data_IF_267513574815
#
_entry.id   IF_267513574815
#
_cell.length_a   1.000
_cell.length_b   1.000
_cell.length_c   1.000
_cell.angle_alpha   90.00
_cell.angle_beta   90.00
_cell.angle_gamma   90.00
#
_symmetry.space_group_name_H-M   'P 1'
#
loop_
_entity.id
_entity.type
_entity.pdbx_description
1 polymer ?
#
# COMPACT_ATOMS: atom_id res chain seq x y z
N UNK A 1 3.65 -9.41 -23.95
CA UNK A 1 2.55 -10.21 -23.99
C UNK A 1 1.62 -9.89 -24.76
N UNK A 2 0.37 -10.65 -25.33
CA UNK A 2 -0.78 -10.45 -26.86
C UNK A 2 -1.97 -10.34 -26.20
N UNK A 3 -2.49 -10.05 -24.90
CA UNK A 3 -3.35 -9.51 -24.17
C UNK A 3 -4.40 -9.44 -25.73
N UNK A 4 -5.47 -9.77 -25.63
CA UNK A 4 -7.05 -9.10 -26.14
C UNK A 4 -7.72 -8.34 -25.81
N UNK A 5 -7.67 -7.18 -25.78
CA UNK A 5 -8.36 -6.10 -24.37
C UNK A 5 -9.70 -6.00 -25.58
N UNK A 6 -10.89 -5.70 -24.72
CA UNK A 6 -12.49 -5.34 -24.64
C UNK A 6 -12.30 -3.92 -24.37
N UNK A 7 -12.89 -2.81 -25.13
CA UNK A 7 -13.06 -1.77 -24.66
C UNK A 7 -14.76 -1.47 -23.75
N UNK A 8 -14.54 -0.97 -22.88
CA UNK A 8 -16.00 -0.90 -21.89
C UNK A 8 -15.77 0.29 -21.22
N UNK A 9 -16.74 1.33 -21.94
CA UNK A 9 -16.80 2.64 -21.50
C UNK A 9 -15.44 3.25 -21.61
N UNK A 10 -14.85 3.10 -22.57
CA UNK A 10 -13.50 3.76 -22.93
C UNK A 10 -11.45 2.88 -21.92
N UNK A 11 -12.56 2.59 -21.01
CA UNK A 11 -11.29 1.56 -20.58
C UNK A 11 -11.24 0.00 -21.16
N UNK A 12 -9.81 -0.46 -21.33
CA UNK A 12 -9.27 -1.31 -21.71
C UNK A 12 -9.52 -2.56 -20.82
N UNK A 13 -10.20 -3.69 -20.70
CA UNK A 13 -10.19 -5.04 -19.80
C UNK A 13 -10.05 -6.03 -20.63
N UNK A 14 -9.21 -6.79 -19.80
CA UNK A 14 -9.05 -8.43 -20.37
C UNK A 14 -9.63 -9.31 -19.71
N UNK A 15 -9.99 -10.19 -20.17
CA UNK A 15 -10.37 -11.21 -19.37
C UNK A 15 -10.02 -12.14 -18.36
N UNK A 16 -10.84 -12.63 -17.83
CA UNK A 16 -10.06 -13.54 -16.58
C UNK A 16 -9.86 -15.20 -17.08
N UNK A 17 -10.17 -15.15 -17.99
CA UNK A 17 -9.69 -16.64 -18.76
C UNK A 17 -8.64 -16.56 -19.02
N UNK A 18 -7.97 -15.43 -20.15
CA UNK A 18 -6.55 -15.39 -20.19
C UNK A 18 -5.81 -14.76 -19.02
N UNK A 19 -5.99 -14.33 -18.36
CA UNK A 19 -4.88 -13.98 -17.15
C UNK A 19 -5.42 -15.18 -16.10
N UNK A 20 -6.19 -16.50 -15.87
CA UNK A 20 -6.09 -17.45 -15.32
C UNK A 20 -5.31 -18.42 -16.69
N UNK A 21 -5.10 -18.45 -17.68
CA UNK A 21 -4.21 -18.93 -18.60
C UNK A 21 -2.83 -18.33 -18.17
N UNK A 22 -2.35 -17.06 -18.59
CA UNK A 22 -1.44 -16.94 -18.21
C UNK A 22 -0.74 -16.81 -17.03
N UNK A 23 -1.23 -17.06 -15.67
CA UNK A 23 -0.64 -17.31 -14.98
C UNK A 23 -0.48 -19.01 -14.12
N UNK A 24 -1.40 -19.39 -15.13
CA UNK A 24 -1.41 -21.00 -14.63
C UNK A 24 -2.68 -20.87 -13.45
N UNK A 25 -3.38 -20.38 -13.38
CA UNK A 25 -4.37 -20.75 -12.15
C UNK A 25 -5.25 -22.13 -12.67
N UNK A 26 -4.77 -23.15 -12.27
CA UNK A 26 -5.64 -24.16 -12.51
C UNK A 26 -6.93 -24.44 -11.87
N UNK A 27 -7.60 -23.93 -10.85
CA UNK A 27 -8.91 -23.79 -10.16
C UNK A 27 -9.48 -22.48 -10.38
N UNK A 28 -10.63 -22.89 -10.34
CA UNK A 28 -12.03 -21.47 -10.54
C UNK A 28 -13.09 -22.40 -9.75
N UNK A 29 -13.33 -21.50 -9.28
CA UNK A 29 -15.01 -21.94 -7.95
C UNK A 29 -15.47 -20.41 -7.39
N UNK A 30 -16.78 -21.18 -7.42
CA UNK A 30 -17.42 -19.47 -6.98
C UNK A 30 -17.74 -19.06 -5.16
N UNK A 31 -17.49 -18.12 -4.65
CA UNK A 31 -17.91 -18.35 -2.80
C UNK A 31 -18.76 -17.37 -3.26
N UNK A 32 -20.21 -17.36 -2.87
CA UNK A 32 -21.19 -16.58 -3.21
C UNK A 32 -21.43 -15.67 -3.92
N UNK A 33 -21.01 -14.65 -4.21
CA UNK A 33 -21.00 -13.51 -5.22
C UNK A 33 -19.61 -13.48 -5.62
N UNK A 34 -18.24 -13.99 -5.13
CA UNK A 34 -16.97 -13.96 -5.62
C UNK A 34 -16.82 -14.79 -6.24
N UNK A 35 -15.66 -14.41 -7.33
CA UNK A 35 -15.12 -15.73 -8.43
C UNK A 35 -14.00 -15.84 -8.11
N UNK A 36 -13.19 -17.40 -7.64
CA UNK A 36 -12.15 -17.44 -7.07
C UNK A 36 -11.23 -17.95 -7.99
N UNK A 37 -9.83 -17.74 -8.60
CA UNK A 37 -8.82 -18.01 -9.44
C UNK A 37 -7.80 -19.00 -8.43
N UNK A 38 -7.56 -19.90 -8.81
CA UNK A 38 -6.11 -20.26 -7.74
C UNK A 38 -5.55 -21.07 -8.42
N UNK A 39 -3.90 -21.55 -8.19
CA UNK A 39 -3.41 -22.33 -8.18
C UNK A 39 -3.23 -22.61 -6.08
N UNK A 40 -3.78 -24.07 -5.78
CA UNK A 40 -4.14 -23.99 -4.46
C UNK A 40 -2.37 -23.89 -3.98
N UNK A 41 -2.86 -23.12 -2.32
CA UNK A 41 -1.92 -22.97 -1.80
C UNK A 41 -0.49 -22.56 -2.01
N UNK A 42 -0.79 -21.78 -3.41
CA UNK A 42 0.30 -20.72 -3.71
C UNK A 42 -0.43 -19.57 -4.12
N UNK A 43 -1.49 -19.08 -5.07
CA UNK A 43 -1.85 -18.29 -5.63
C UNK A 43 -3.53 -18.31 -5.56
N UNK A 44 -4.14 -17.18 -4.56
CA UNK A 44 -5.53 -16.86 -4.65
C UNK A 44 -5.82 -15.48 -5.73
N UNK A 45 -6.42 -15.50 -6.37
CA UNK A 45 -7.11 -14.29 -6.64
C UNK A 45 -8.81 -14.17 -6.62
N UNK A 46 -9.31 -13.54 -5.53
CA UNK A 46 -10.81 -13.25 -5.58
C UNK A 46 -11.41 -12.29 -5.63
N UNK A 47 -12.23 -12.08 -6.86
CA UNK A 47 -13.10 -10.67 -7.35
C UNK A 47 -14.56 -11.06 -7.10
N UNK A 48 -14.82 -9.33 -7.27
CA UNK A 48 -16.66 -9.75 -7.80
C UNK A 48 -17.24 -8.48 -8.71
N UNK A 49 -17.85 -8.95 -9.55
CA UNK A 49 -18.26 -8.31 -10.45
C UNK A 49 -19.17 -6.81 -10.13
N UNK A 50 -18.69 -5.91 -10.92
CA UNK A 50 -18.84 -4.14 -10.19
C UNK A 50 -18.12 -4.09 -9.25
N UNK A 51 -17.20 -4.68 -8.47
CA UNK A 51 -16.23 -4.23 -7.22
C UNK A 51 -15.09 -3.61 -8.08
N UNK A 52 -14.55 -2.75 -7.09
CA UNK A 52 -13.54 -2.53 -7.22
C UNK A 52 -12.17 -3.49 -6.29
N UNK A 53 -13.16 -3.89 -5.14
CA UNK A 53 -12.35 -4.73 -4.15
C UNK A 53 -11.76 -6.21 -4.53
N UNK A 54 -10.24 -6.46 -4.29
CA UNK A 54 -9.69 -7.53 -5.16
C UNK A 54 -9.06 -8.19 -3.96
N UNK A 55 -9.26 -9.24 -3.43
CA UNK A 55 -8.00 -10.15 -2.82
C UNK A 55 -7.18 -11.08 -3.14
N UNK A 56 -6.24 -10.93 -3.23
CA UNK A 56 -4.52 -11.80 -3.84
C UNK A 56 -3.92 -12.10 -2.37
N UNK A 57 -4.05 -13.64 -2.35
CA UNK A 57 -3.22 -14.37 -0.93
C UNK A 57 -3.96 -13.83 0.11
N UNK A 58 -5.47 -13.53 0.06
CA UNK A 58 -6.46 -13.35 1.53
C UNK A 58 -6.20 -11.89 2.16
N UNK A 59 -4.87 -11.00 0.80
CA UNK A 59 -4.70 -9.65 0.89
C UNK A 59 -5.50 -8.47 0.28
N UNK A 60 -6.29 -7.48 0.93
CA UNK A 60 -7.47 -6.50 0.19
C UNK A 60 -6.27 -5.68 -0.77
N UNK A 61 -6.97 -5.39 -1.75
CA UNK A 61 -6.61 -4.40 -2.79
C UNK A 61 -7.50 -3.55 -3.52
N UNK A 62 -7.36 -2.35 -3.67
CA UNK A 62 -8.43 -1.82 -4.47
C UNK A 62 -7.96 -1.30 -5.85
N UNK A 63 -8.90 -1.80 -6.89
CA UNK A 63 -8.34 -1.44 -8.12
C UNK A 63 -8.59 -0.11 -8.51
N UNK A 64 -8.04 0.48 -9.28
CA UNK A 64 -8.45 1.51 -10.06
C UNK A 64 -9.39 1.97 -11.17
N UNK A 65 -10.46 0.37 -11.63
CA UNK A 65 -11.46 0.10 -12.19
C UNK A 65 -12.23 -0.87 -11.40
N UNK A 66 -13.95 -0.51 -11.60
CA UNK A 66 -14.75 -1.80 -11.40
C UNK A 66 -14.30 -3.37 -12.02
N UNK A 67 -14.30 -3.87 -11.47
CA UNK A 67 -14.49 -5.89 -12.14
C UNK A 67 -15.33 -5.47 -13.42
N UNK A 68 -15.20 -5.30 -14.53
CA UNK A 68 -16.52 -5.87 -15.41
C UNK A 68 -16.88 -7.20 -15.41
N UNK A 69 -18.27 -7.24 -15.85
CA UNK A 69 -19.07 -8.71 -16.35
C UNK A 69 -19.75 -8.39 -17.80
N UNK A 70 -18.59 -9.06 -18.17
CA UNK A 70 -19.19 -9.10 -19.56
C UNK A 70 -20.09 -10.25 -20.53
N UNK A 71 -21.19 -9.95 -21.31
CA UNK A 71 -22.35 -11.11 -21.22
C UNK A 71 -21.68 -12.37 -21.91
N UNK A 72 -20.53 -12.42 -22.78
CA UNK A 72 -19.83 -13.55 -23.20
C UNK A 72 -18.55 -13.87 -22.95
N UNK A 73 -17.91 -12.70 -22.04
CA UNK A 73 -16.18 -13.60 -21.79
C UNK A 73 -16.42 -13.50 -20.59
N UNK A 74 -17.51 -13.29 -19.71
CA UNK A 74 -17.59 -13.35 -17.60
C UNK A 74 -16.89 -12.00 -16.92
N UNK A 75 -16.05 -12.29 -16.00
CA UNK A 75 -15.58 -11.28 -15.63
C UNK A 75 -14.04 -10.68 -15.76
N UNK A 76 -13.93 -9.69 -15.93
CA UNK A 76 -12.86 -9.24 -16.81
C UNK A 76 -12.46 -7.74 -15.96
N UNK A 77 -10.72 -7.98 -16.03
CA UNK A 77 -9.77 -6.96 -14.43
C UNK A 77 -9.32 -5.88 -15.66
N UNK A 78 -9.52 -4.47 -15.25
CA UNK A 78 -8.77 -3.41 -16.35
C UNK A 78 -7.19 -3.75 -16.61
N UNK A 79 -7.24 -3.21 -18.04
CA UNK A 79 -5.28 -3.84 -18.40
C UNK A 79 -4.57 -2.78 -17.21
N UNK A 80 -5.06 -2.08 -16.99
CA UNK A 80 -4.40 -1.23 -15.86
C UNK A 80 -4.16 -1.55 -14.66
N UNK A 81 -4.82 -2.36 -14.08
CA UNK A 81 -4.55 -2.98 -12.74
C UNK A 81 -3.90 -4.20 -13.02
N UNK A 82 -4.03 -4.75 -13.98
CA UNK A 82 -3.62 -6.25 -14.25
C UNK A 82 -2.02 -6.09 -14.19
N UNK A 83 -1.78 -4.77 -15.04
CA UNK A 83 0.07 -4.72 -15.09
C UNK A 83 0.33 -3.47 -13.84
N UNK A 84 -0.29 -3.09 -13.35
CA UNK A 84 -0.13 -1.85 -12.46
C UNK A 84 -0.41 -2.83 -10.77
N UNK A 85 -1.36 -3.70 -10.60
CA UNK A 85 -1.35 -4.08 -9.68
C UNK A 85 -0.97 -5.67 -9.53
N UNK A 86 -1.90 -6.42 -10.73
CA UNK A 86 -1.95 -8.24 -10.18
C UNK A 86 -0.74 -8.53 -10.67
N UNK A 87 0.03 -8.31 -11.42
CA UNK A 87 1.72 -8.47 -12.19
C UNK A 87 2.57 -8.63 -11.20
N UNK A 88 2.62 -7.43 -10.73
CA UNK A 88 3.70 -7.27 -9.76
C UNK A 88 3.46 -7.72 -8.51
N UNK A 89 2.30 -8.20 -7.91
CA UNK A 89 2.27 -8.79 -6.83
C UNK A 89 2.49 -9.93 -7.64
N UNK A 90 1.90 -10.99 -8.08
CA UNK A 90 2.06 -12.76 -8.86
C UNK A 90 3.43 -12.59 -8.95
N UNK A 91 4.55 -11.33 -10.03
CA UNK A 91 5.50 -12.18 -10.61
C UNK A 91 6.57 -10.96 -9.83
N UNK A 92 6.48 -10.38 -8.26
CA UNK A 92 7.48 -9.36 -8.24
C UNK A 92 9.18 -9.42 -8.70
N UNK A 93 9.71 -11.05 -8.75
CA UNK A 93 10.87 -10.86 -9.41
C UNK A 93 11.15 -10.66 -11.01
N UNK A 94 9.85 -10.10 -11.88
CA UNK A 94 9.94 -9.84 -13.08
C UNK A 94 9.61 -8.53 -13.24
N UNK A 95 9.40 -7.45 -12.17
CA UNK A 95 9.25 -5.87 -12.03
C UNK A 95 10.58 -5.54 -12.81
N UNK A 96 10.06 -4.78 -14.24
CA UNK A 96 11.27 -4.33 -14.88
C UNK A 96 11.74 -2.89 -13.97
N UNK A 97 13.06 -2.17 -14.17
CA UNK A 97 13.79 -1.57 -13.36
C UNK A 97 13.81 -1.62 -11.90
N UNK A 98 13.84 -3.23 -11.59
CA UNK A 98 14.10 -3.60 -10.40
C UNK A 98 15.47 -3.04 -9.65
N UNK A 99 15.33 -2.22 -9.02
CA UNK A 99 16.60 -1.88 -8.23
C UNK A 99 17.42 -2.68 -6.36
N UNK A 100 18.14 -2.78 -6.55
CA UNK A 100 18.69 -2.82 -4.69
C UNK A 100 18.80 -1.51 -4.26
N UNK A 101 18.06 -1.32 -3.01
CA UNK A 101 17.79 -0.01 -2.57
C UNK A 101 18.92 0.00 -1.03
N UNK A 102 19.66 0.46 -0.44
CA UNK A 102 20.55 0.45 0.31
C UNK A 102 19.97 1.74 1.61
N UNK A 103 19.08 2.36 1.14
CA UNK A 103 19.11 3.83 1.80
C UNK A 103 17.58 3.46 2.42
N UNK A 104 16.83 3.84 3.35
CA UNK A 104 15.63 3.76 3.85
C UNK A 104 15.15 5.31 3.87
N UNK A 105 14.90 6.40 3.55
CA UNK A 105 14.04 7.29 4.01
C UNK A 105 12.99 7.29 4.54
N UNK A 106 12.88 7.36 6.19
CA UNK A 106 11.14 7.27 6.61
C UNK A 106 10.86 9.32 6.84
N UNK A 107 9.37 9.09 6.81
CA UNK A 107 8.56 10.49 6.87
C UNK A 107 7.96 10.05 7.88
N UNK A 108 8.05 10.27 9.24
CA UNK A 108 7.06 11.06 10.44
C UNK A 108 6.32 12.14 10.10
N UNK A 109 5.13 11.58 9.37
CA UNK A 109 4.33 12.49 9.27
C UNK A 109 3.51 13.71 10.54
N UNK A 110 3.85 14.84 10.33
CA UNK A 110 3.27 16.20 10.96
C UNK A 110 4.55 16.71 11.51
N UNK A 111 4.08 17.35 12.79
CA UNK A 111 4.95 18.00 13.34
C UNK A 111 5.06 18.93 13.67
N UNK A 112 5.84 19.67 14.72
CA UNK A 112 5.68 21.12 15.40
C UNK A 112 4.19 21.68 15.58
N UNK A 113 3.81 22.75 14.78
CA UNK A 113 2.33 23.22 14.80
C UNK A 113 1.33 22.51 14.11
N UNK A 114 2.06 21.50 13.10
CA UNK A 114 1.11 20.48 12.69
C UNK A 114 0.82 19.37 13.12
N UNK A 115 -0.35 19.04 13.87
CA UNK A 115 -0.37 17.81 15.24
C UNK A 115 -1.21 16.41 14.40
N UNK A 116 -1.42 16.65 13.35
CA UNK A 116 -2.16 15.81 12.48
C UNK A 116 -3.21 15.36 13.62
N UNK A 117 -4.05 14.29 13.39
CA UNK A 117 -5.18 13.93 14.39
C UNK A 117 -4.97 14.03 15.73
N UNK A 118 -5.58 14.30 16.55
CA UNK A 118 -5.85 14.53 18.18
C UNK A 118 -7.23 13.90 18.72
N UNK A 119 -6.59 13.24 19.72
CA UNK A 119 -7.44 12.94 20.85
C UNK A 119 -7.18 12.95 22.22
N UNK A 120 -7.72 12.43 23.26
CA UNK A 120 -7.66 13.12 24.73
C UNK A 120 -6.65 12.44 24.89
N UNK A 121 -5.65 11.25 24.19
CA UNK A 121 -4.58 9.98 24.96
C UNK A 121 -3.39 10.51 24.12
N UNK A 122 -3.31 11.39 22.69
CA UNK A 122 -2.11 11.60 21.93
C UNK A 122 -2.51 12.22 20.45
N UNK A 123 -1.36 12.64 20.08
CA UNK A 123 -1.10 13.53 18.76
C UNK A 123 -0.27 12.62 17.68
N UNK A 124 -1.13 12.53 17.00
CA UNK A 124 -0.72 11.80 15.84
C UNK A 124 1.01 12.08 15.31
N UNK A 125 1.53 13.22 15.21
CA UNK A 125 2.31 13.25 15.20
C UNK A 125 3.82 13.00 16.26
N UNK A 126 3.53 12.77 17.44
CA UNK A 126 4.42 12.31 18.60
C UNK A 126 4.38 10.59 18.16
N UNK A 127 2.82 9.67 17.79
CA UNK A 127 2.93 8.45 17.20
C UNK A 127 3.77 8.31 16.37
N UNK A 128 3.85 8.76 15.38
CA UNK A 128 4.66 9.31 13.88
C UNK A 128 6.04 8.80 14.13
N UNK A 129 6.43 9.72 14.88
CA UNK A 129 7.88 9.85 15.61
C UNK A 129 8.04 9.15 16.31
N UNK A 130 7.79 8.39 17.28
CA UNK A 130 8.27 7.39 18.20
C UNK A 130 8.17 5.78 17.36
N UNK A 131 7.27 5.95 16.18
CA UNK A 131 6.83 4.70 15.26
C UNK A 131 8.37 4.84 14.19
N UNK A 132 8.43 6.01 14.23
CA UNK A 132 9.68 5.84 13.11
C UNK A 132 11.05 6.15 13.93
N UNK A 133 11.14 6.56 14.84
CA UNK A 133 12.68 6.60 15.80
C UNK A 133 12.79 4.85 16.00
N UNK A 134 11.97 3.90 16.64
CA UNK A 134 11.99 2.45 16.84
C UNK A 134 12.29 2.08 14.67
N UNK A 135 11.65 2.23 14.16
CA UNK A 135 11.98 2.11 12.91
C UNK A 135 13.50 1.64 12.76
N UNK A 136 13.98 3.49 12.55
CA UNK A 136 15.50 3.62 12.47
C UNK A 136 16.42 2.60 12.70
N UNK A 137 16.33 2.46 14.53
CA UNK A 137 17.03 1.67 15.40
C UNK A 137 16.99 0.17 14.59
N UNK A 138 16.55 -0.33 14.04
CA UNK A 138 16.31 -1.66 13.98
C UNK A 138 16.37 -1.88 12.42
N UNK A 139 16.44 -0.73 11.91
CA UNK A 139 16.89 -0.75 9.84
C UNK A 139 18.30 -0.95 10.18
N UNK A 140 18.88 0.73 10.85
CA UNK A 140 19.96 0.40 11.00
C UNK A 140 21.35 -0.88 11.78
N UNK A 141 20.47 -1.85 12.76
CA UNK A 141 20.59 -2.46 13.14
C UNK A 141 20.91 -3.93 11.91
N UNK A 142 19.93 -3.70 11.38
CA UNK A 142 20.07 -4.37 9.87
C UNK A 142 21.11 -4.02 8.54
N UNK A 143 21.62 -3.31 8.97
CA UNK A 143 22.87 -2.61 8.00
C UNK A 143 22.25 -1.74 7.19
N UNK A 144 21.11 -1.01 7.47
CA UNK A 144 20.70 0.12 5.80
C UNK A 144 21.10 1.44 6.51
N UNK A 145 21.60 1.88 5.42
CA UNK A 145 21.62 3.47 5.92
C UNK A 145 19.86 3.92 6.02
N UNK A 146 19.55 4.92 6.85
CA UNK A 146 18.49 5.35 7.27
C UNK A 146 18.55 7.09 7.74
N UNK A 147 17.37 7.66 7.08
CA UNK A 147 17.43 8.96 6.59
C UNK A 147 16.08 9.50 7.62
N UNK A 148 15.66 9.87 7.83
CA UNK A 148 14.38 10.43 8.77
C UNK A 148 13.97 11.82 8.19
N UNK A 149 12.80 12.57 7.79
CA UNK A 149 12.63 13.92 7.23
C UNK A 149 12.41 14.52 8.26
N UNK A 150 12.48 14.14 9.47
CA UNK A 150 12.39 14.65 11.03
C UNK A 150 12.89 13.71 12.10
N UNK A 151 13.34 14.47 12.78
CA UNK A 151 13.96 13.27 13.99
C UNK A 151 13.39 14.08 15.48
N UNK A 152 13.15 15.23 15.46
CA UNK A 152 12.09 15.91 16.33
C UNK A 152 10.95 16.18 16.35
N UNK A 153 10.06 16.98 17.24
CA UNK A 153 8.95 17.45 17.26
C UNK A 153 8.88 19.10 16.49
N UNK A 154 9.36 18.73 15.19
CA UNK A 154 9.22 19.71 14.27
C UNK A 154 8.40 19.73 12.84
N UNK A 155 8.22 20.69 12.60
CA UNK A 155 6.89 20.93 11.09
C UNK A 155 8.13 20.61 9.87
N UNK A 156 8.06 19.92 8.92
CA UNK A 156 8.50 19.93 7.98
C UNK A 156 7.47 20.06 6.75
N UNK A 157 7.94 21.12 5.66
CA UNK A 157 6.78 21.09 4.32
C UNK A 157 6.98 19.85 3.64
N UNK A 158 5.92 19.50 3.01
CA UNK A 158 5.82 18.53 2.32
C UNK A 158 6.59 18.24 1.03
N UNK A 159 6.80 19.75 0.43
CA UNK A 159 7.55 19.48 -1.01
C UNK A 159 9.11 19.08 -0.23
N UNK A 160 9.46 19.51 1.42
CA UNK A 160 10.91 19.47 1.63
C UNK A 160 11.07 17.99 2.12
N UNK A 161 10.25 17.48 2.64
CA UNK A 161 10.06 15.85 2.49
C UNK A 161 10.75 14.94 1.28
N UNK A 162 9.87 15.59 0.49
CA UNK A 162 10.09 14.96 -0.99
C UNK A 162 11.86 15.49 -1.14
N UNK A 163 11.61 16.42 -0.46
CA UNK A 163 13.54 17.21 -1.65
C UNK A 163 14.46 16.27 -0.24
N UNK A 164 14.06 15.99 0.82
CA UNK A 164 15.16 15.28 1.56
C UNK A 164 15.24 13.81 0.48
N UNK A 165 14.16 13.21 0.52
CA UNK A 165 14.49 12.04 0.57
C UNK A 165 15.23 11.94 -1.15
N UNK A 166 14.79 12.59 -2.75
CA UNK A 166 15.08 12.68 -3.31
C UNK A 166 16.47 13.40 -3.68
N UNK A 167 17.20 13.53 -2.40
CA UNK A 167 18.46 13.68 -2.08
C UNK A 167 19.73 12.69 -2.47
N UNK A 168 18.71 11.34 -2.23
CA UNK A 168 19.66 9.99 -1.45
C UNK A 168 19.50 8.83 -2.83
N UNK A 169 20.78 8.31 -3.48
CA UNK A 169 20.24 7.51 -4.26
C UNK A 169 19.89 5.81 -3.79
N UNK A 170 19.32 4.96 -4.61
CA UNK A 170 19.03 3.55 -4.36
C UNK A 170 18.30 3.96 -2.94
N UNK A 171 17.19 4.51 -2.62
CA UNK A 171 16.05 4.20 -1.18
C UNK A 171 15.15 4.19 -2.23
N UNK A 172 14.33 3.90 -0.91
CA UNK A 172 13.21 3.78 -0.62
C UNK A 172 12.48 4.82 0.29
N UNK A 173 10.87 5.30 0.14
CA UNK A 173 10.35 6.17 1.17
C UNK A 173 9.55 5.65 1.74
N UNK A 174 8.98 5.74 2.62
CA UNK A 174 8.13 5.12 3.91
C UNK A 174 7.73 6.27 4.85
N UNK A 175 6.37 7.24 4.24
CA UNK A 175 5.51 8.28 4.95
C UNK A 175 4.29 7.14 5.92
N UNK A 176 4.94 7.62 7.42
CA UNK A 176 4.24 6.60 8.43
C UNK A 176 3.03 7.91 9.15
N UNK A 177 1.99 7.35 9.26
CA UNK A 177 0.95 7.67 9.93
C UNK A 177 -0.25 7.10 10.34
N UNK A 178 -1.37 7.83 11.16
CA UNK A 178 -2.25 7.13 11.52
C UNK A 178 -3.47 7.95 11.21
N UNK A 179 -4.19 6.93 10.76
CA UNK A 179 -5.67 7.56 10.01
C UNK A 179 -6.65 8.47 11.08
N UNK A 180 -7.77 9.32 10.62
CA UNK A 180 -8.60 9.98 10.85
C UNK A 180 -10.21 9.18 9.87
N UNK A 181 -11.25 8.48 10.58
CA UNK A 181 -12.79 8.15 9.62
C UNK A 181 -13.80 8.13 10.49
N UNK A 182 -13.67 9.08 11.44
CA UNK A 182 -14.91 8.52 12.00
C UNK A 182 -14.54 7.37 13.26
N UNK A 183 -15.60 7.66 14.74
CA UNK A 183 -15.56 6.14 15.84
C UNK A 183 -15.64 5.04 15.33
N UNK A 184 -16.26 4.72 14.07
CA UNK A 184 -16.35 3.17 13.60
C UNK A 184 -14.99 2.94 12.84
N UNK A 185 -14.47 3.88 12.13
CA UNK A 185 -13.29 3.51 11.12
C UNK A 185 -12.48 2.63 11.85
N UNK A 186 -11.56 1.82 11.48
CA UNK A 186 -10.64 0.87 11.87
C UNK A 186 -9.75 -0.25 10.82
N UNK A 187 -8.72 -0.09 11.45
CA UNK A 187 -7.91 -1.57 10.65
C UNK A 187 -6.66 -0.28 9.65
N UNK A 188 -5.72 -1.57 8.98
CA UNK A 188 -4.37 -0.49 8.37
C UNK A 188 -5.01 -0.47 7.10
N UNK A 189 -4.14 0.41 6.36
CA UNK A 189 -3.94 0.60 5.16
C UNK A 189 -2.89 1.08 4.52
N UNK A 190 -2.52 0.73 3.59
CA UNK A 190 -1.27 1.42 2.69
C UNK A 190 -1.26 1.98 1.46
N UNK A 191 -1.02 3.37 1.44
CA UNK A 191 -1.44 4.12 0.26
C UNK A 191 -0.07 4.20 -0.85
N UNK A 192 -0.24 4.03 -1.86
CA UNK A 192 0.65 3.70 -3.40
C UNK A 192 0.55 5.02 -4.28
N UNK A 193 1.04 5.69 -5.05
CA UNK A 193 0.30 6.58 -6.06
C UNK A 193 -0.48 6.38 -7.15
N UNK A 194 -1.60 6.77 -7.15
CA UNK A 194 -1.93 6.62 -7.89
C UNK A 194 -2.29 6.78 -9.17
N UNK A 195 -2.13 6.07 -10.65
CA UNK A 195 -1.59 5.50 -11.98
C UNK A 195 -1.96 6.84 -12.69
N UNK A 196 -1.02 7.25 -14.01
CA UNK A 196 -1.96 8.55 -14.78
C UNK A 196 -2.93 7.52 -15.51
N UNK A 197 -4.39 8.45 -15.68
CA UNK A 197 -5.39 7.90 -16.49
C UNK A 197 -6.49 7.52 -15.22
N UNK A 198 -6.46 7.40 -14.41
CA UNK A 198 -6.65 6.67 -12.84
C UNK A 198 -7.86 7.45 -12.43
N UNK A 199 -8.45 7.87 -11.29
CA UNK A 199 -8.96 8.43 -9.85
C UNK A 199 -7.96 8.28 -8.76
N UNK A 200 -8.10 8.89 -7.64
CA UNK A 200 -7.41 8.81 -6.65
C UNK A 200 -8.28 7.83 -5.69
N UNK A 201 -8.22 7.61 -5.03
CA UNK A 201 -8.86 6.79 -3.74
C UNK A 201 -9.72 7.88 -2.80
N UNK A 202 -9.32 8.98 -2.70
CA UNK A 202 -9.49 10.04 -2.26
C UNK A 202 -10.31 11.46 -2.73
N UNK A 203 -10.03 11.39 -4.17
CA UNK A 203 -11.14 12.18 -4.99
C UNK A 203 -11.28 11.45 -6.22
N UNK A 204 -12.46 11.90 -6.64
CA UNK A 204 -13.20 11.16 -8.05
C UNK A 204 -12.56 12.15 -9.42
N UNK A 205 -11.47 12.35 -9.30
CA UNK A 205 -10.87 13.49 -10.80
C UNK A 205 -9.82 12.63 -11.37
N UNK A 206 -9.94 12.69 -12.43
CA UNK A 206 -8.95 11.47 -13.32
C UNK A 206 -7.72 12.47 -13.39
N UNK A 207 -6.65 12.63 -13.45
CA UNK A 207 -5.40 13.05 -13.93
C UNK A 207 -5.04 12.17 -14.72
N UNK A 208 -4.75 12.96 -16.06
CA UNK A 208 -3.79 11.90 -17.51
C UNK A 208 -2.87 11.67 -17.31
N UNK A 209 -2.33 12.85 -16.48
CA UNK A 209 -0.50 13.19 -16.97
C UNK A 209 -0.19 12.23 -15.94
N UNK A 210 1.40 11.38 -16.07
CA UNK A 210 1.64 10.83 -15.07
C UNK A 210 2.88 11.98 -14.39
N UNK A 211 2.61 11.74 -13.23
CA UNK A 211 3.47 11.99 -11.88
C UNK A 211 5.08 11.62 -12.05
N UNK A 212 6.59 12.08 -11.43
CA UNK A 212 7.21 11.27 -11.32
C UNK A 212 7.53 10.36 -10.39
N UNK A 213 6.64 10.42 -9.24
CA UNK A 213 6.42 8.90 -8.19
C UNK A 213 5.77 7.47 -9.45
N UNK A 214 4.74 7.80 -10.28
CA UNK A 214 4.83 6.79 -11.43
C UNK A 214 5.36 6.03 -11.98
N UNK A 215 6.70 6.52 -12.17
CA UNK A 215 7.73 5.62 -12.75
C UNK A 215 8.21 4.73 -11.95
N UNK A 216 7.58 4.88 -10.56
CA UNK A 216 7.89 3.21 -9.73
C UNK A 216 6.77 2.80 -9.67
N UNK A 217 5.48 2.70 -10.11
CA UNK A 217 4.49 1.86 -9.50
C UNK A 217 4.67 0.64 -9.47
N UNK A 218 4.99 -0.16 -10.06
CA UNK A 218 5.10 -1.42 -9.93
C UNK A 218 6.03 -1.78 -8.65
N UNK A 219 6.95 -1.18 -8.31
CA UNK A 219 7.75 -1.33 -7.33
C UNK A 219 7.36 -0.72 -5.84
N UNK A 220 6.43 0.75 -6.09
CA UNK A 220 5.59 0.64 -4.70
C UNK A 220 4.23 0.26 -4.66
N UNK A 221 3.56 -0.85 -5.70
CA UNK A 221 2.77 -1.70 -5.08
C UNK A 221 3.48 -3.47 -4.43
N UNK A 222 4.88 -3.33 -4.93
CA UNK A 222 5.42 -4.71 -4.12
C UNK A 222 5.86 -4.37 -2.85
N UNK A 223 6.69 -2.85 -2.22
CA UNK A 223 6.38 -2.01 -1.63
C UNK A 223 5.37 -2.28 -0.46
N UNK A 224 4.15 -1.93 -0.94
CA UNK A 224 3.01 -1.91 0.01
C UNK A 224 2.39 -3.30 0.24
N UNK A 225 2.64 -4.13 -0.42
CA UNK A 225 2.59 -5.42 -0.55
C UNK A 225 2.98 -6.44 0.33
N UNK A 226 4.31 -6.27 0.41
CA UNK A 226 5.07 -6.78 1.63
C UNK A 226 4.43 -5.83 3.21
N UNK A 227 4.67 -4.44 3.41
CA UNK A 227 3.98 -3.56 4.05
C UNK A 227 2.68 -3.89 4.78
N UNK A 228 1.93 -4.10 3.87
CA UNK A 228 0.75 -4.32 4.47
C UNK A 228 0.31 -6.01 5.15
N UNK A 229 0.91 -6.98 4.24
CA UNK A 229 1.03 -8.33 4.99
C UNK A 229 1.64 -8.23 6.24
N UNK A 230 3.11 -8.19 6.26
CA UNK A 230 3.61 -7.52 7.35
C UNK A 230 2.76 -7.36 8.68
N UNK A 231 2.14 -6.02 8.67
CA UNK A 231 1.12 -5.56 9.53
C UNK A 231 0.01 -6.63 9.92
N UNK A 232 -0.38 -7.07 8.83
CA UNK A 232 -1.73 -8.07 9.00
C UNK A 232 -1.63 -9.84 9.45
N UNK A 233 -0.53 -10.12 8.90
CA UNK A 233 -0.46 -11.30 8.94
C UNK A 233 0.89 -11.72 8.85
N UNK A 234 2.08 -10.81 9.29
CA UNK A 234 3.30 -11.41 9.37
C UNK A 234 3.51 -12.22 10.85
N UNK A 235 4.80 -12.85 11.08
CA UNK A 235 5.04 -13.83 12.14
C UNK A 235 4.84 -12.65 13.30
N UNK A 236 5.26 -11.43 13.74
CA UNK A 236 5.00 -10.81 14.56
C UNK A 236 3.81 -10.40 14.42
N UNK A 237 2.40 -10.34 13.93
CA UNK A 237 1.41 -10.05 14.41
C UNK A 237 0.84 -11.09 14.98
N UNK A 238 0.86 -12.53 14.35
CA UNK A 238 1.00 -14.08 15.40
C UNK A 238 0.92 -13.94 16.61
N UNK A 239 2.54 -13.49 16.43
CA UNK A 239 3.56 -13.88 17.76
C UNK A 239 2.90 -13.06 18.82
N UNK A 240 2.38 -11.34 18.56
CA UNK A 240 1.65 -10.23 19.21
C UNK A 240 0.22 -10.53 19.78
N UNK A 241 -0.15 -11.31 18.82
CA UNK A 241 -1.76 -11.83 19.14
C UNK A 241 -2.15 -10.31 18.62
N UNK A 242 -1.75 -9.30 17.92
CA UNK A 242 -2.42 -8.03 17.21
C UNK A 242 -3.33 -8.50 15.76
N UNK A 243 -4.41 -8.61 15.80
CA UNK A 243 -5.39 -8.37 14.79
C UNK A 243 -6.17 -7.23 14.50
N UNK A 244 -5.33 -6.79 13.11
CA UNK A 244 -6.42 -5.61 12.60
C UNK A 244 -6.63 -5.94 11.30
N UNK A 245 -8.03 -5.13 10.87
CA UNK A 245 -9.17 -5.16 10.34
C UNK A 245 -7.93 -4.88 8.81
N UNK A 246 -8.02 -5.63 7.53
CA UNK A 246 -7.37 -5.35 6.51
C UNK A 246 -8.24 -4.24 5.38
N UNK A 247 -8.00 -2.83 5.39
CA UNK A 247 -8.24 -1.68 4.50
C UNK A 247 -8.08 -1.73 3.18
N UNK A 248 -6.88 -3.10 3.22
CA UNK A 248 -6.47 -2.97 1.98
C UNK A 248 -5.20 -1.61 1.38
N UNK A 249 -4.42 -1.85 0.33
CA UNK A 249 -3.38 -1.42 -0.69
C UNK A 249 -4.51 -0.55 -1.46
N UNK A 250 -4.47 0.75 -1.41
CA UNK A 250 -5.14 1.75 -2.34
C UNK A 250 -4.17 2.48 -2.72
N UNK A 251 -4.80 3.39 -3.56
CA UNK A 251 -3.86 4.59 -4.67
C UNK A 251 -4.56 5.96 -4.23
N UNK A 252 -3.14 6.57 -4.07
CA UNK A 252 -3.57 8.00 -4.02
C UNK A 252 -2.78 9.48 -4.10
N UNK A 253 -3.18 10.27 -4.85
CA UNK A 253 -2.07 11.45 -5.10
C UNK A 253 -2.11 12.30 -3.45
N UNK A 254 -1.26 11.62 -2.62
CA UNK A 254 -0.37 12.41 -1.35
C UNK A 254 0.55 12.88 -2.55
N UNK A 255 0.78 14.47 -1.71
CA UNK A 255 1.52 15.04 -2.26
C UNK A 255 2.93 14.76 -2.09
N UNK A 256 3.60 13.77 -0.82
CA UNK A 256 4.43 12.83 -0.55
C UNK A 256 5.32 12.21 -1.71
N UNK A 257 4.07 11.20 -2.26
CA UNK A 257 4.15 10.31 -3.06
C UNK A 257 4.46 10.87 -4.50
N UNK A 258 3.80 12.12 -4.97
CA UNK A 258 3.64 12.72 -6.14
C UNK A 258 4.96 12.73 -6.98
N UNK A 259 6.09 13.16 -5.96
CA UNK A 259 7.12 13.59 -6.96
C UNK A 259 8.25 13.03 -6.68
N UNK A 260 8.83 12.16 -5.69
CA UNK A 260 9.49 10.73 -5.44
C UNK A 260 9.79 10.49 -6.57
N UNK A 261 10.98 10.25 -6.51
CA UNK A 261 11.58 9.33 -7.58
C UNK A 261 12.22 8.13 -7.44
N UNK A 262 11.91 7.41 -5.91
CA UNK A 262 11.67 6.29 -5.48
C UNK A 262 10.85 5.57 -5.21
N UNK A 263 10.86 3.99 -5.02
CA UNK A 263 9.75 3.50 -4.19
C UNK A 263 9.15 4.13 -3.23
N UNK A 264 7.65 4.29 -3.18
CA UNK A 264 7.27 5.18 -2.02
C UNK A 264 5.97 5.01 -1.56
N UNK A 265 5.67 4.46 -0.34
CA UNK A 265 4.52 4.44 0.13
C UNK A 265 3.95 5.45 1.05
N UNK A 266 2.93 5.40 1.81
CA UNK A 266 2.44 5.80 2.79
C UNK A 266 1.45 4.82 3.37
N UNK A 267 1.82 4.57 4.68
CA UNK A 267 1.22 3.89 5.52
C UNK A 267 0.39 4.50 6.72
N UNK A 268 -0.90 4.02 6.93
CA UNK A 268 -1.70 4.40 8.23
C UNK A 268 -1.86 3.10 8.89
N UNK A 269 -1.48 3.37 9.87
CA UNK A 269 -1.05 2.45 11.23
C UNK A 269 -2.08 2.17 11.99
N UNK A 270 -3.39 2.32 11.60
CA UNK A 270 -4.90 2.71 12.37
C UNK A 270 -5.32 4.00 12.25
N UNK A 271 -6.73 3.96 13.26
CA UNK A 271 -7.31 4.73 13.29
C UNK A 271 -7.22 5.63 15.07
N UNK A 272 -7.02 6.62 14.44
CA UNK A 272 -6.99 7.56 16.31
C UNK A 272 -8.63 8.08 16.49
N UNK A 273 -8.79 8.46 15.53
CA UNK A 273 -10.65 8.29 15.99
C UNK A 273 -11.71 7.32 16.57
N UNK A 274 -10.93 5.86 16.32
CA UNK A 274 -11.46 5.04 16.97
C UNK A 274 -11.14 4.83 18.04
N UNK A 275 -11.89 4.76 19.12
CA UNK A 275 -11.80 4.58 20.55
C UNK A 275 -10.91 3.14 21.10
N UNK A 276 -10.81 2.10 20.23
CA UNK A 276 -10.08 1.09 20.72
C UNK A 276 -8.72 0.86 20.60
N UNK A 277 -8.67 1.84 18.68
CA UNK A 277 -7.44 1.43 18.01
C UNK A 277 -6.60 2.66 19.13
N UNK A 278 -6.93 3.69 19.33
CA UNK A 278 -6.73 4.83 19.56
C UNK A 278 -5.83 4.70 21.02
N UNK A 279 -6.13 3.59 21.92
CA UNK A 279 -5.90 3.13 23.12
C UNK A 279 -4.61 2.04 22.61
N UNK A 280 -4.92 1.29 21.65
CA UNK A 280 -4.08 0.47 21.24
C UNK A 280 -2.39 1.32 20.76
N UNK A 281 -2.55 1.88 19.71
CA UNK A 281 -1.73 2.85 19.05
C UNK A 281 -1.04 3.32 20.27
N UNK A 282 -1.23 4.23 21.23
CA UNK A 282 -0.70 5.07 22.28
C UNK A 282 0.20 3.89 23.39
N UNK A 283 -0.07 2.28 23.03
CA UNK A 283 1.04 1.99 23.67
C UNK A 283 2.04 1.71 22.69
N UNK A 284 3.56 1.41 23.81
CA UNK A 284 4.66 1.21 23.28
C UNK A 284 4.70 -0.54 22.50
N UNK A 285 3.60 -1.57 22.76
CA UNK A 285 3.98 -2.95 22.40
C UNK A 285 3.47 -2.49 20.88
N UNK A 286 2.12 -1.66 20.28
CA UNK A 286 1.65 -1.10 19.10
C UNK A 286 2.87 -0.91 18.16
N UNK A 287 3.69 0.53 18.69
CA UNK A 287 4.71 1.08 18.23
C UNK A 287 5.63 0.29 17.87
N UNK A 288 6.25 -0.81 18.50
CA UNK A 288 7.38 -1.32 18.61
C UNK A 288 7.03 -2.46 17.36
N UNK A 289 5.26 -3.20 17.58
CA UNK A 289 4.83 -4.23 16.71
C UNK A 289 4.85 -3.52 15.16
N UNK A 290 4.38 -2.29 15.12
CA UNK A 290 4.65 -1.36 13.47
C UNK A 290 5.72 -1.31 13.37
N UNK A 291 6.78 -0.84 13.94
CA UNK A 291 8.31 -0.91 13.61
C UNK A 291 9.04 -1.92 13.37
N UNK A 292 8.76 -3.07 13.78
CA UNK A 292 9.69 -4.39 13.82
C UNK A 292 8.56 -5.04 12.69
N UNK A 293 7.14 -4.40 11.93
CA UNK A 293 6.58 -5.27 10.90
C UNK A 293 6.64 -4.07 9.93
N UNK A 294 7.32 -3.18 9.90
CA UNK A 294 7.83 -2.39 8.66
C UNK A 294 9.21 -2.75 8.60
N UNK A 295 9.95 -2.84 9.50
CA UNK A 295 11.53 -3.23 9.05
C UNK A 295 11.53 -4.48 8.34
N UNK A 296 10.61 -5.68 8.97
CA UNK A 296 10.76 -6.70 8.50
C UNK A 296 10.20 -7.10 7.14
N UNK A 297 9.35 -5.75 6.67
CA UNK A 297 8.88 -5.75 5.20
C UNK A 297 10.16 -5.11 4.20
N UNK A 298 10.44 -4.33 4.82
CA UNK A 298 11.88 -3.73 3.88
C UNK A 298 12.99 -4.71 3.88
N UNK A 299 13.24 -5.80 5.07
CA UNK A 299 14.45 -6.69 4.50
C UNK A 299 14.08 -7.76 3.82
N UNK A 300 12.30 -7.77 3.38
CA UNK A 300 12.00 -9.12 2.45
C UNK A 300 12.30 -8.62 1.24
#
# INVERSE_FOLDING_TARGET
FGWNPEIINGVQYIPMSEVRTHYKLTRERTEGRQKVYEVPEKIQIRIQARSQEMFMNNMKFVLSYPVADHPSKGLMVSNMDLHKIIDPVLRPTYIANRRIFNTVVMDPGHGGHDSGTRNRISREADINLSVGKKLRDRLKAMGYQVVMTRDTDNFIALQDRVRIANRHNNAIFISIHFNDGGSSARGVETFTLAPAGTSSSMSRNIRQEALQGNAQDSMNIALATAVQGHMLKGPLAIKEGISMTDRGIKRARYSVLCTIKHPAILVEGGFMSNPQEALLIATERYQNFMASSLAAAVHQ
#
